data_IF_651941509190
#
_entry.id   IF_651941509190
#
_cell.length_a   1.000
_cell.length_b   1.000
_cell.length_c   1.000
_cell.angle_alpha   90.00
_cell.angle_beta   90.00
_cell.angle_gamma   90.00
#
_symmetry.space_group_name_H-M   'P 1'
#
loop_
_entity.id
_entity.type
_entity.pdbx_description
1 polymer ?
2 water ?
#
# COMPACT_ATOMS: atom_id res chain seq x y z
N UNK A 4 23.84 25.35 -5.73
CA UNK A 4 22.90 25.34 -6.86
C UNK A 4 21.67 24.44 -6.60
N UNK A 5 20.62 24.52 -7.46
CA UNK A 5 19.42 23.70 -7.25
C UNK A 5 19.64 22.27 -7.74
N UNK A 6 19.35 21.33 -6.85
CA UNK A 6 19.50 19.89 -6.99
C UNK A 6 18.23 19.30 -7.60
N UNK A 7 18.32 18.66 -8.76
CA UNK A 7 17.15 18.06 -9.39
C UNK A 7 16.77 16.76 -8.69
N UNK A 8 15.46 16.45 -8.70
CA UNK A 8 14.93 15.26 -8.03
C UNK A 8 13.70 14.66 -8.79
N UNK A 9 13.53 13.34 -8.71
CA UNK A 9 12.41 12.67 -9.34
C UNK A 9 11.64 11.87 -8.32
N UNK A 10 10.32 11.99 -8.37
CA UNK A 10 9.46 11.25 -7.49
C UNK A 10 8.57 10.38 -8.32
N UNK A 11 8.56 9.06 -8.06
CA UNK A 11 7.64 8.20 -8.76
C UNK A 11 6.65 7.62 -7.80
N UNK A 12 5.39 7.94 -8.02
CA UNK A 12 4.31 7.31 -7.28
C UNK A 12 4.03 5.99 -8.06
N UNK A 13 3.13 5.14 -7.59
CA UNK A 13 2.77 3.91 -8.30
C UNK A 13 2.28 4.18 -9.75
N UNK A 14 1.99 5.44 -10.12
CA UNK A 14 1.53 5.73 -11.47
C UNK A 14 1.86 7.12 -11.99
N UNK A 15 2.94 7.73 -11.49
CA UNK A 15 3.32 9.08 -11.93
C UNK A 15 4.78 9.39 -11.71
N UNK A 16 5.44 10.01 -12.70
CA UNK A 16 6.81 10.51 -12.65
C UNK A 16 6.70 12.01 -12.33
N UNK A 17 7.54 12.56 -11.43
CA UNK A 17 7.46 13.99 -11.09
C UNK A 17 8.81 14.67 -11.06
N UNK A 18 8.90 15.94 -11.50
CA UNK A 18 10.17 16.66 -11.46
C UNK A 18 10.12 17.90 -10.56
N UNK A 19 11.14 18.04 -9.71
CA UNK A 19 11.32 19.17 -8.80
C UNK A 19 12.80 19.54 -8.75
N UNK A 20 13.05 20.80 -8.42
CA UNK A 20 14.39 21.30 -8.21
C UNK A 20 14.38 21.67 -6.73
N UNK A 21 15.30 21.12 -5.94
CA UNK A 21 15.32 21.40 -4.52
C UNK A 21 16.62 22.12 -4.10
N UNK A 22 16.53 23.10 -3.21
CA UNK A 22 17.70 23.83 -2.72
C UNK A 22 18.47 22.91 -1.71
N UNK A 23 19.80 23.09 -1.46
CA UNK A 23 20.49 22.21 -0.48
C UNK A 23 19.90 22.20 0.93
N UNK A 24 19.09 23.21 1.24
CA UNK A 24 18.44 23.32 2.53
C UNK A 24 17.07 22.68 2.57
N UNK A 25 16.53 22.19 1.44
CA UNK A 25 15.19 21.59 1.46
C UNK A 25 15.16 20.37 2.39
N UNK A 26 14.14 20.31 3.24
CA UNK A 26 13.90 19.22 4.17
C UNK A 26 13.01 18.17 3.52
N UNK A 27 12.94 16.96 4.06
CA UNK A 27 12.06 15.94 3.52
C UNK A 27 10.60 16.40 3.54
N UNK A 28 10.23 17.16 4.60
CA UNK A 28 8.90 17.73 4.80
C UNK A 28 8.52 18.63 3.61
N UNK A 29 9.35 19.65 3.29
CA UNK A 29 9.13 20.55 2.15
C UNK A 29 9.12 19.82 0.81
N UNK A 30 9.94 18.76 0.64
CA UNK A 30 9.89 18.01 -0.63
C UNK A 30 8.55 17.29 -0.71
N UNK A 31 8.24 16.43 0.27
CA UNK A 31 7.02 15.66 0.41
C UNK A 31 5.78 16.51 0.21
N UNK A 32 5.77 17.72 0.74
CA UNK A 32 4.64 18.64 0.62
C UNK A 32 4.37 19.09 -0.83
N UNK A 33 5.41 19.25 -1.64
CA UNK A 33 5.25 19.60 -3.05
C UNK A 33 4.74 18.37 -3.84
N UNK A 34 5.16 17.16 -3.45
CA UNK A 34 4.72 15.90 -4.05
C UNK A 34 3.20 15.72 -3.85
N UNK A 35 2.74 15.78 -2.57
CA UNK A 35 1.33 15.60 -2.24
C UNK A 35 0.41 16.74 -2.79
N UNK A 36 0.87 18.02 -2.83
CA UNK A 36 0.05 19.09 -3.42
C UNK A 36 -0.13 18.82 -4.91
N UNK A 37 0.97 18.40 -5.61
CA UNK A 37 0.95 18.02 -7.03
C UNK A 37 -0.07 16.93 -7.37
N UNK A 38 -0.07 15.80 -6.65
CA UNK A 38 -1.02 14.71 -6.90
C UNK A 38 -2.37 14.89 -6.19
N UNK A 39 -2.48 15.88 -5.30
CA UNK A 39 -3.73 16.14 -4.62
C UNK A 39 -3.99 15.35 -3.37
N UNK A 40 -2.98 14.62 -2.86
CA UNK A 40 -3.15 13.83 -1.62
C UNK A 40 -3.21 14.66 -0.34
N UNK A 41 -4.21 14.41 0.51
CA UNK A 41 -4.38 15.04 1.82
C UNK A 41 -4.23 14.05 2.98
N UNK A 42 -4.45 12.75 2.68
CA UNK A 42 -4.29 11.65 3.62
C UNK A 42 -2.83 11.29 3.68
N UNK A 43 -2.01 12.29 3.97
CA UNK A 43 -0.56 12.25 4.02
C UNK A 43 0.06 11.39 5.12
N UNK A 44 -0.68 11.07 6.19
CA UNK A 44 -0.17 10.30 7.33
C UNK A 44 0.26 8.86 6.94
N UNK A 45 -0.35 8.27 5.90
CA UNK A 45 0.01 6.90 5.50
C UNK A 45 1.31 6.80 4.69
N UNK A 46 1.72 7.91 4.09
CA UNK A 46 2.74 7.96 3.08
C UNK A 46 4.13 8.50 3.47
N UNK A 47 5.11 8.13 2.64
CA UNK A 47 6.48 8.53 2.81
C UNK A 47 7.24 8.53 1.51
N UNK A 48 8.52 8.88 1.57
CA UNK A 48 9.36 8.91 0.40
C UNK A 48 10.49 7.97 0.65
N UNK A 49 10.63 7.01 -0.20
CA UNK A 49 11.64 5.97 -0.11
C UNK A 49 12.77 6.22 -1.13
N UNK A 50 14.00 5.83 -0.80
CA UNK A 50 15.13 5.96 -1.71
C UNK A 50 16.18 4.90 -1.43
N UNK A 51 17.17 4.75 -2.35
CA UNK A 51 18.27 3.83 -2.19
C UNK A 51 19.44 4.62 -1.66
N UNK A 52 19.91 4.22 -0.49
CA UNK A 52 21.03 4.89 0.14
C UNK A 52 22.37 4.50 -0.52
N UNK A 53 23.48 5.08 -0.04
CA UNK A 53 24.83 4.82 -0.53
C UNK A 53 25.35 3.39 -0.33
N UNK A 54 24.52 2.50 0.17
CA UNK A 54 24.83 1.09 0.34
C UNK A 54 23.76 0.19 -0.33
N UNK A 55 22.92 0.78 -1.20
CA UNK A 55 21.86 0.11 -1.93
C UNK A 55 20.67 -0.32 -1.12
N UNK A 56 20.55 0.20 0.10
CA UNK A 56 19.42 -0.16 0.96
C UNK A 56 18.25 0.74 0.69
N UNK A 57 17.03 0.19 0.67
CA UNK A 57 15.83 1.05 0.58
C UNK A 57 15.64 1.69 1.96
N UNK A 58 15.51 3.02 2.00
CA UNK A 58 15.39 3.77 3.27
C UNK A 58 14.28 4.81 3.16
N UNK A 59 13.67 5.14 4.25
CA UNK A 59 12.63 6.16 4.31
C UNK A 59 13.25 7.53 4.65
N UNK A 60 12.98 8.53 3.79
CA UNK A 60 13.45 9.89 3.97
C UNK A 60 12.75 10.46 5.22
N UNK A 61 13.51 11.13 6.06
CA UNK A 61 13.00 11.72 7.28
C UNK A 61 12.68 13.15 6.94
N UNK A 62 11.53 13.58 7.34
CA UNK A 62 11.00 14.88 7.00
C UNK A 62 11.50 16.00 7.92
N UNK A 63 12.01 15.68 9.14
CA UNK A 63 12.55 16.74 10.02
C UNK A 63 14.05 17.11 9.75
N UNK A 64 14.62 16.50 8.69
CA UNK A 64 16.00 16.72 8.29
C UNK A 64 16.05 17.16 6.82
N UNK A 65 17.19 17.76 6.44
CA UNK A 65 17.55 18.22 5.11
C UNK A 65 17.74 17.01 4.23
N UNK A 66 17.27 17.03 2.96
CA UNK A 66 17.37 15.87 2.11
C UNK A 66 18.82 15.49 1.86
N UNK A 67 19.63 16.48 1.46
CA UNK A 67 21.05 16.30 1.12
C UNK A 67 21.93 15.82 2.31
N UNK A 68 21.43 16.07 3.54
CA UNK A 68 22.09 15.65 4.78
C UNK A 68 21.87 14.18 5.08
N UNK A 69 20.92 13.53 4.38
CA UNK A 69 20.64 12.12 4.56
C UNK A 69 21.57 11.28 3.64
N UNK A 70 21.60 9.96 3.84
CA UNK A 70 22.55 9.12 3.08
C UNK A 70 22.09 8.89 1.61
N UNK A 71 21.97 9.97 0.81
CA UNK A 71 21.51 9.85 -0.57
C UNK A 71 22.68 9.63 -1.50
N UNK A 72 22.42 8.97 -2.64
CA UNK A 72 23.43 8.63 -3.61
C UNK A 72 23.99 9.79 -4.39
N UNK A 73 25.14 9.52 -5.08
CA UNK A 73 25.79 10.47 -5.97
C UNK A 73 25.14 10.14 -7.29
N UNK A 74 23.92 10.66 -7.47
CA UNK A 74 23.07 10.48 -8.66
C UNK A 74 22.37 11.85 -8.92
N UNK A 75 22.16 12.19 -10.19
CA UNK A 75 21.48 13.42 -10.57
C UNK A 75 20.57 13.13 -11.75
N UNK A 76 19.24 13.17 -11.57
CA UNK A 76 18.54 13.57 -10.33
C UNK A 76 18.52 12.53 -9.22
N UNK A 77 18.22 12.97 -8.00
CA UNK A 77 18.04 12.04 -6.89
C UNK A 77 16.73 11.34 -7.08
N UNK A 78 16.70 10.01 -6.95
CA UNK A 78 15.44 9.27 -7.10
C UNK A 78 14.84 8.97 -5.76
N UNK A 79 13.48 9.14 -5.70
CA UNK A 79 12.54 8.85 -4.61
C UNK A 79 11.34 8.10 -5.17
N UNK A 80 10.75 7.21 -4.37
CA UNK A 80 9.53 6.51 -4.71
C UNK A 80 8.53 6.85 -3.62
N UNK A 81 7.41 7.52 -4.00
CA UNK A 81 6.35 7.86 -3.04
C UNK A 81 5.55 6.57 -2.78
N UNK A 82 5.56 6.08 -1.50
CA UNK A 82 4.88 4.83 -1.11
C UNK A 82 4.18 4.98 0.23
N UNK A 83 3.35 4.00 0.59
CA UNK A 83 2.66 3.93 1.87
C UNK A 83 3.66 3.24 2.84
N UNK A 84 3.92 3.85 3.97
CA UNK A 84 4.72 3.30 5.08
C UNK A 84 3.72 2.77 6.16
N UNK A 85 2.53 3.37 6.26
CA UNK A 85 1.51 2.94 7.21
C UNK A 85 0.25 2.50 6.49
N UNK A 86 -0.45 1.51 7.05
CA UNK A 86 -1.68 1.02 6.44
C UNK A 86 -2.85 1.20 7.40
N UNK A 87 -4.08 1.33 6.86
CA UNK A 87 -5.24 1.46 7.75
C UNK A 87 -5.64 0.12 8.37
N UNK A 88 -6.40 0.19 9.47
CA UNK A 88 -6.98 -1.00 10.07
C UNK A 88 -8.20 -1.46 9.23
N UNK A 89 -8.93 -0.49 8.60
CA UNK A 89 -10.02 -0.75 7.66
C UNK A 89 -10.01 0.23 6.48
N UNK A 90 -9.74 -0.27 5.27
CA UNK A 90 -9.73 0.53 4.04
C UNK A 90 -11.02 1.30 3.83
N UNK A 91 -12.19 0.62 3.84
CA UNK A 91 -13.50 1.24 3.62
C UNK A 91 -13.79 2.39 4.62
N UNK A 92 -13.47 2.22 5.90
CA UNK A 92 -13.66 3.26 6.89
C UNK A 92 -12.51 4.28 7.05
N UNK A 93 -11.43 4.21 6.26
CA UNK A 93 -10.30 5.14 6.46
C UNK A 93 -9.67 5.72 5.18
N UNK A 94 -9.85 5.06 4.03
CA UNK A 94 -9.30 5.58 2.79
C UNK A 94 -10.40 6.36 2.13
N UNK A 95 -10.39 7.65 2.39
CA UNK A 95 -11.40 8.55 1.85
C UNK A 95 -11.17 8.80 0.36
N UNK A 96 -10.05 9.43 -0.02
CA UNK A 96 -9.80 9.85 -1.39
C UNK A 96 -9.58 8.77 -2.44
N UNK A 97 -9.88 9.09 -3.70
CA UNK A 97 -9.60 8.17 -4.80
C UNK A 97 -8.13 8.01 -5.00
N UNK A 98 -7.37 9.09 -4.85
CA UNK A 98 -5.93 9.04 -5.01
C UNK A 98 -5.31 8.14 -3.91
N UNK A 99 -5.80 8.22 -2.68
CA UNK A 99 -5.31 7.36 -1.60
C UNK A 99 -5.56 5.86 -1.86
N UNK A 100 -6.82 5.52 -2.18
CA UNK A 100 -7.21 4.15 -2.55
C UNK A 100 -6.42 3.65 -3.77
N UNK A 101 -6.33 4.45 -4.85
CA UNK A 101 -5.61 4.03 -6.02
C UNK A 101 -4.14 3.72 -5.73
N UNK A 102 -3.48 4.63 -5.01
CA UNK A 102 -2.10 4.40 -4.65
C UNK A 102 -1.89 3.16 -3.82
N UNK A 103 -2.79 2.85 -2.90
CA UNK A 103 -2.72 1.64 -2.06
C UNK A 103 -2.95 0.38 -2.90
N UNK A 104 -3.89 0.45 -3.81
CA UNK A 104 -4.31 -0.67 -4.63
C UNK A 104 -3.14 -1.15 -5.44
N UNK A 105 -2.55 -0.22 -6.19
CA UNK A 105 -1.38 -0.47 -7.01
C UNK A 105 -0.23 -1.04 -6.20
N UNK A 106 0.05 -0.46 -5.06
CA UNK A 106 1.15 -0.92 -4.21
C UNK A 106 0.94 -2.31 -3.62
N UNK A 107 -0.29 -2.62 -3.19
CA UNK A 107 -0.63 -3.90 -2.58
C UNK A 107 -0.69 -4.99 -3.67
N UNK A 108 -1.31 -4.67 -4.82
CA UNK A 108 -1.36 -5.53 -5.99
C UNK A 108 0.08 -5.92 -6.43
N UNK A 109 1.03 -4.97 -6.31
CA UNK A 109 2.40 -5.23 -6.63
C UNK A 109 2.97 -6.28 -5.68
N UNK A 110 2.72 -6.13 -4.38
CA UNK A 110 3.14 -7.08 -3.36
C UNK A 110 2.57 -8.47 -3.56
N UNK A 111 1.27 -8.55 -3.90
CA UNK A 111 0.61 -9.81 -4.24
C UNK A 111 1.22 -10.47 -5.49
N UNK A 112 1.31 -9.74 -6.61
CA UNK A 112 1.80 -10.30 -7.86
C UNK A 112 3.21 -10.85 -7.73
N UNK A 113 4.03 -10.22 -6.87
CA UNK A 113 5.40 -10.54 -6.54
C UNK A 113 5.58 -11.65 -5.53
N UNK A 114 4.54 -12.07 -4.82
CA UNK A 114 4.65 -13.12 -3.81
C UNK A 114 5.16 -12.64 -2.48
N UNK A 115 5.48 -11.30 -2.33
CA UNK A 115 5.93 -10.71 -1.06
C UNK A 115 4.78 -10.93 -0.07
N UNK A 116 3.52 -10.63 -0.47
CA UNK A 116 2.35 -10.91 0.35
C UNK A 116 1.77 -12.24 -0.15
N UNK A 117 1.64 -13.23 0.74
CA UNK A 117 1.11 -14.51 0.34
C UNK A 117 -0.37 -14.35 0.02
N UNK A 118 -0.79 -15.00 -1.05
CA UNK A 118 -2.18 -14.96 -1.47
C UNK A 118 -2.58 -16.30 -1.98
N UNK A 119 -3.56 -16.98 -1.34
CA UNK A 119 -3.99 -18.29 -1.87
C UNK A 119 -4.49 -18.18 -3.31
N UNK A 120 -4.31 -19.24 -4.11
CA UNK A 120 -4.74 -19.21 -5.53
C UNK A 120 -6.19 -18.83 -5.80
N UNK A 121 -7.12 -19.30 -4.96
CA UNK A 121 -8.52 -18.97 -5.17
C UNK A 121 -8.79 -17.48 -4.89
N UNK A 122 -8.07 -16.89 -3.91
CA UNK A 122 -8.23 -15.47 -3.55
C UNK A 122 -7.63 -14.55 -4.63
N UNK A 123 -6.53 -15.00 -5.23
CA UNK A 123 -5.89 -14.27 -6.30
C UNK A 123 -6.78 -14.13 -7.50
N UNK A 124 -7.62 -15.15 -7.81
CA UNK A 124 -8.55 -15.14 -8.95
C UNK A 124 -9.61 -14.04 -8.77
N UNK A 125 -10.18 -13.96 -7.57
CA UNK A 125 -11.15 -12.95 -7.20
C UNK A 125 -10.49 -11.56 -7.30
N UNK A 126 -9.30 -11.37 -6.65
CA UNK A 126 -8.52 -10.15 -6.70
C UNK A 126 -8.24 -9.69 -8.12
N UNK A 127 -7.77 -10.61 -9.00
CA UNK A 127 -7.49 -10.27 -10.39
C UNK A 127 -8.74 -9.81 -11.13
N UNK A 128 -9.94 -10.33 -10.77
CA UNK A 128 -11.18 -9.91 -11.40
C UNK A 128 -11.51 -8.43 -11.08
N UNK A 129 -11.19 -7.99 -9.87
CA UNK A 129 -11.44 -6.60 -9.48
C UNK A 129 -10.43 -5.68 -10.18
N UNK A 130 -9.19 -6.13 -10.30
CA UNK A 130 -8.15 -5.41 -11.00
C UNK A 130 -8.53 -5.23 -12.47
N UNK A 131 -9.21 -6.26 -13.09
CA UNK A 131 -9.69 -6.31 -14.47
C UNK A 131 -10.89 -5.40 -14.65
N UNK A 132 -11.79 -5.37 -13.68
CA UNK A 132 -12.91 -4.44 -13.69
C UNK A 132 -12.38 -2.97 -13.55
N UNK A 133 -11.42 -2.71 -12.67
CA UNK A 133 -10.81 -1.39 -12.54
C UNK A 133 -10.21 -0.88 -13.92
N UNK A 134 -9.47 -1.76 -14.62
CA UNK A 134 -8.75 -1.41 -15.84
C UNK A 134 -9.63 -1.40 -17.08
N UNK A 135 -10.48 -2.40 -17.25
CA UNK A 135 -11.32 -2.50 -18.43
C UNK A 135 -12.72 -1.97 -18.26
N UNK A 136 -13.24 -2.08 -17.05
CA UNK A 136 -14.63 -1.71 -16.79
C UNK A 136 -15.54 -2.87 -17.11
N UNK A 137 -16.83 -2.60 -17.33
CA UNK A 137 -17.79 -3.66 -17.60
C UNK A 137 -17.39 -4.61 -18.73
N UNK A 138 -17.42 -5.93 -18.47
CA UNK A 138 -17.12 -6.97 -19.46
C UNK A 138 -18.07 -6.87 -20.62
N UNK A 139 -17.54 -6.86 -21.86
CA UNK A 139 -18.36 -6.85 -23.07
C UNK A 139 -17.90 -7.97 -23.97
N UNK A 140 -18.79 -8.84 -24.43
CA UNK A 140 -18.38 -9.91 -25.37
C UNK A 140 -17.87 -9.32 -26.71
N UNK A 141 -18.41 -8.15 -27.09
CA UNK A 141 -18.08 -7.39 -28.30
C UNK A 141 -16.70 -6.79 -28.27
N UNK A 142 -16.11 -6.57 -27.08
CA UNK A 142 -14.78 -5.93 -26.99
C UNK A 142 -13.71 -6.82 -26.33
N UNK A 143 -14.15 -7.66 -25.41
CA UNK A 143 -13.26 -8.53 -24.63
C UNK A 143 -13.29 -9.96 -25.20
N UNK A 144 -12.57 -10.13 -26.32
CA UNK A 144 -12.48 -11.42 -27.01
C UNK A 144 -11.49 -12.39 -26.32
N UNK A 145 -11.54 -13.68 -26.71
CA UNK A 145 -10.67 -14.69 -26.12
C UNK A 145 -9.18 -14.38 -26.32
N UNK A 146 -8.56 -13.86 -25.26
CA UNK A 146 -7.17 -13.44 -25.26
C UNK A 146 -6.93 -12.03 -24.73
N UNK A 147 -8.04 -11.35 -24.26
CA UNK A 147 -8.00 -9.95 -23.82
C UNK A 147 -7.10 -9.72 -22.57
N UNK A 148 -6.89 -10.76 -21.77
CA UNK A 148 -6.05 -10.64 -20.58
C UNK A 148 -4.65 -11.21 -20.72
N UNK A 149 -4.26 -11.66 -21.91
CA UNK A 149 -2.92 -12.20 -22.11
C UNK A 149 -1.81 -11.15 -21.83
N UNK A 150 -2.12 -9.90 -22.15
CA UNK A 150 -1.18 -8.80 -21.97
C UNK A 150 -0.98 -8.34 -20.55
N UNK A 151 -1.84 -8.79 -19.61
CA UNK A 151 -1.77 -8.37 -18.19
C UNK A 151 -1.15 -9.36 -17.21
N UNK A 152 -0.30 -8.87 -16.29
CA UNK A 152 0.22 -9.73 -15.23
C UNK A 152 -0.90 -9.71 -14.22
N UNK A 153 -1.63 -10.83 -14.05
CA UNK A 153 -2.80 -10.91 -13.17
C UNK A 153 -2.65 -11.77 -11.90
N UNK A 154 -1.85 -12.86 -11.95
CA UNK A 154 -1.69 -13.72 -10.78
C UNK A 154 -0.26 -13.75 -10.22
N UNK A 155 -0.08 -14.07 -8.90
CA UNK A 155 1.26 -14.27 -8.36
C UNK A 155 1.95 -15.47 -9.02
N UNK A 156 3.28 -15.45 -9.09
CA UNK A 156 4.02 -16.50 -9.77
C UNK A 156 3.92 -17.84 -9.02
N UNK A 157 3.81 -17.84 -7.67
CA UNK A 157 3.60 -19.10 -6.93
C UNK A 157 2.27 -19.76 -7.35
N UNK A 158 1.26 -18.95 -7.65
CA UNK A 158 -0.03 -19.43 -8.12
C UNK A 158 0.13 -20.06 -9.52
N UNK A 159 0.74 -19.33 -10.48
CA UNK A 159 0.94 -19.81 -11.87
C UNK A 159 1.79 -21.08 -11.98
N UNK A 160 2.88 -21.19 -11.16
CA UNK A 160 3.78 -22.35 -11.17
C UNK A 160 3.35 -23.48 -10.18
N UNK A 161 2.18 -23.37 -9.54
CA UNK A 161 1.66 -24.43 -8.66
C UNK A 161 0.58 -25.25 -9.40
N UNK A 162 -0.25 -24.55 -10.22
CA UNK A 162 -1.38 -25.08 -10.99
C UNK A 162 -1.10 -25.22 -12.46
N UNK A 163 -1.44 -26.41 -12.98
CA UNK A 163 -1.28 -26.81 -14.38
C UNK A 163 -1.69 -25.76 -15.42
N UNK A 164 -2.86 -25.12 -15.20
CA UNK A 164 -3.52 -24.13 -16.05
C UNK A 164 -2.62 -23.16 -16.80
N UNK A 165 -2.93 -23.02 -18.08
CA UNK A 165 -2.26 -22.12 -19.01
C UNK A 165 -3.01 -20.78 -19.09
N UNK A 166 -2.39 -19.73 -19.70
CA UNK A 166 -2.95 -18.39 -19.88
C UNK A 166 -4.42 -18.41 -20.32
N UNK A 167 -4.80 -19.36 -21.18
CA UNK A 167 -6.20 -19.46 -21.59
C UNK A 167 -7.12 -19.85 -20.43
N UNK A 168 -6.85 -20.99 -19.75
CA UNK A 168 -7.69 -21.49 -18.65
C UNK A 168 -7.72 -20.51 -17.46
N UNK A 169 -6.58 -19.87 -17.14
CA UNK A 169 -6.49 -18.88 -16.08
C UNK A 169 -7.37 -17.67 -16.43
N UNK A 170 -7.34 -17.23 -17.71
CA UNK A 170 -8.17 -16.11 -18.15
C UNK A 170 -9.64 -16.47 -17.99
N UNK A 171 -10.04 -17.69 -18.41
CA UNK A 171 -11.41 -18.19 -18.29
C UNK A 171 -11.94 -18.07 -16.90
N UNK A 172 -11.09 -18.37 -15.89
CA UNK A 172 -11.41 -18.32 -14.47
C UNK A 172 -11.70 -16.88 -14.02
N UNK A 173 -10.82 -15.94 -14.40
CA UNK A 173 -10.94 -14.52 -14.08
C UNK A 173 -12.10 -13.88 -14.79
N UNK A 174 -12.27 -14.15 -16.08
CA UNK A 174 -13.32 -13.55 -16.89
C UNK A 174 -14.71 -13.86 -16.34
N UNK A 175 -14.90 -15.03 -15.69
CA UNK A 175 -16.18 -15.37 -15.05
C UNK A 175 -16.50 -14.33 -13.97
N UNK A 176 -15.50 -13.98 -13.17
CA UNK A 176 -15.66 -13.02 -12.11
C UNK A 176 -15.70 -11.60 -12.62
N UNK A 177 -15.02 -11.28 -13.71
CA UNK A 177 -15.10 -9.98 -14.36
C UNK A 177 -16.54 -9.76 -14.83
N UNK A 178 -17.15 -10.80 -15.48
CA UNK A 178 -18.54 -10.75 -15.90
C UNK A 178 -19.42 -10.52 -14.66
N UNK A 179 -19.15 -11.24 -13.57
CA UNK A 179 -19.93 -11.10 -12.36
C UNK A 179 -19.93 -9.63 -11.85
N UNK A 180 -18.84 -8.87 -12.11
CA UNK A 180 -18.71 -7.49 -11.64
C UNK A 180 -19.42 -6.44 -12.51
N UNK A 181 -20.15 -6.86 -13.53
CA UNK A 181 -20.89 -5.98 -14.44
C UNK A 181 -21.80 -5.04 -13.71
N UNK A 182 -21.46 -3.77 -13.78
CA UNK A 182 -22.22 -2.69 -13.15
C UNK A 182 -21.43 -1.90 -12.12
N UNK A 183 -20.27 -2.42 -11.71
CA UNK A 183 -19.41 -1.82 -10.71
C UNK A 183 -18.63 -0.68 -11.28
N UNK A 184 -18.47 0.41 -10.53
CA UNK A 184 -17.60 1.50 -10.95
C UNK A 184 -16.21 1.03 -10.76
N UNK A 185 -15.31 1.57 -11.57
CA UNK A 185 -13.93 1.20 -11.50
C UNK A 185 -13.33 1.57 -10.13
N UNK A 186 -13.77 2.67 -9.53
CA UNK A 186 -13.29 3.09 -8.22
C UNK A 186 -13.77 2.21 -7.09
N UNK A 187 -14.96 1.67 -7.22
CA UNK A 187 -15.53 0.71 -6.29
C UNK A 187 -14.87 -0.64 -6.48
N UNK A 188 -14.44 -0.99 -7.71
CA UNK A 188 -13.71 -2.24 -7.93
C UNK A 188 -12.38 -2.16 -7.16
N UNK A 189 -11.70 -0.98 -7.25
CA UNK A 189 -10.48 -0.67 -6.56
C UNK A 189 -10.65 -0.87 -5.07
N UNK A 190 -11.75 -0.33 -4.52
CA UNK A 190 -12.11 -0.50 -3.12
C UNK A 190 -12.43 -1.96 -2.76
N UNK A 191 -13.12 -2.72 -3.62
CA UNK A 191 -13.39 -4.14 -3.37
C UNK A 191 -12.08 -4.98 -3.37
N UNK A 192 -11.08 -4.56 -4.17
CA UNK A 192 -9.79 -5.25 -4.19
C UNK A 192 -9.15 -5.11 -2.82
N UNK A 193 -9.07 -3.88 -2.35
CA UNK A 193 -8.54 -3.52 -1.07
C UNK A 193 -9.24 -4.22 0.09
N UNK A 194 -10.56 -4.39 0.02
CA UNK A 194 -11.30 -5.07 1.07
C UNK A 194 -10.95 -6.57 1.17
N UNK A 195 -10.65 -7.26 0.09
CA UNK A 195 -10.26 -8.68 0.14
C UNK A 195 -8.77 -8.78 0.54
N UNK A 196 -7.94 -7.89 -0.06
CA UNK A 196 -6.50 -7.87 0.14
C UNK A 196 -6.13 -7.67 1.56
N UNK A 197 -6.81 -6.74 2.25
CA UNK A 197 -6.48 -6.43 3.60
C UNK A 197 -6.73 -7.57 4.59
N UNK A 198 -7.46 -8.60 4.18
CA UNK A 198 -7.70 -9.75 5.04
C UNK A 198 -6.59 -10.81 4.89
N UNK A 199 -5.60 -10.57 4.00
CA UNK A 199 -4.48 -11.47 3.89
C UNK A 199 -3.58 -11.37 5.13
N UNK A 200 -3.15 -12.54 5.65
CA UNK A 200 -2.35 -12.67 6.87
C UNK A 200 -1.05 -11.88 6.83
N UNK A 201 -0.47 -11.75 5.61
CA UNK A 201 0.76 -10.98 5.47
C UNK A 201 0.52 -9.51 5.11
N UNK A 202 -0.70 -9.14 4.74
CA UNK A 202 -1.02 -7.76 4.39
C UNK A 202 -0.68 -6.68 5.49
N UNK A 203 0.13 -5.71 5.08
CA UNK A 203 0.52 -4.59 5.90
C UNK A 203 1.40 -4.97 7.07
N UNK A 204 2.14 -6.06 6.92
CA UNK A 204 3.05 -6.54 7.95
C UNK A 204 4.45 -6.34 7.52
N UNK A 205 5.17 -5.54 8.28
CA UNK A 205 6.60 -5.30 8.06
C UNK A 205 7.29 -6.41 8.86
N UNK A 206 8.00 -7.33 8.20
CA UNK A 206 8.74 -8.36 8.93
C UNK A 206 10.21 -7.98 9.10
N UNK A 207 10.83 -8.45 10.21
CA UNK A 207 12.24 -8.31 10.57
C UNK A 207 12.72 -9.62 11.19
N UNK A 208 13.95 -10.05 10.92
CA UNK A 208 14.47 -11.26 11.55
C UNK A 208 15.05 -10.95 12.98
N UNK A 209 14.56 -11.68 13.98
CA UNK A 209 14.96 -11.50 15.37
C UNK A 209 15.36 -12.84 16.04
N UNK A 210 15.80 -12.80 17.30
CA UNK A 210 16.12 -13.97 18.10
C UNK A 210 15.57 -13.74 19.53
N UNK A 211 15.06 -14.79 20.19
CA UNK A 211 14.60 -14.66 21.57
C UNK A 211 15.80 -14.78 22.54
N UNK A 212 15.56 -14.85 23.86
CA UNK A 212 16.66 -14.93 24.85
C UNK A 212 17.56 -16.13 24.58
N UNK A 213 16.93 -17.30 24.34
CA UNK A 213 17.58 -18.58 24.10
C UNK A 213 18.46 -18.63 22.80
N UNK A 214 18.13 -17.83 21.80
CA UNK A 214 18.88 -17.79 20.55
C UNK A 214 18.17 -18.35 19.34
N UNK A 215 16.91 -18.76 19.51
CA UNK A 215 16.14 -19.32 18.40
C UNK A 215 15.70 -18.20 17.44
N UNK A 216 15.80 -18.45 16.11
CA UNK A 216 15.41 -17.47 15.10
C UNK A 216 13.88 -17.34 14.88
N UNK A 217 13.43 -16.08 14.83
CA UNK A 217 12.03 -15.72 14.70
C UNK A 217 11.79 -14.54 13.73
N UNK A 218 10.51 -14.19 13.57
CA UNK A 218 10.09 -13.06 12.78
C UNK A 218 9.36 -12.10 13.67
N UNK A 219 9.58 -10.82 13.43
CA UNK A 219 8.88 -9.77 14.12
C UNK A 219 8.04 -9.14 13.04
N UNK A 220 6.74 -9.07 13.29
CA UNK A 220 5.82 -8.37 12.44
C UNK A 220 5.40 -7.11 13.15
N UNK A 221 5.57 -5.97 12.48
CA UNK A 221 5.11 -4.68 13.02
C UNK A 221 3.95 -4.29 12.08
N UNK A 222 2.73 -4.04 12.67
CA UNK A 222 1.56 -3.66 11.88
C UNK A 222 0.68 -2.60 12.60
N UNK A 223 -0.45 -2.21 11.97
CA UNK A 223 -1.42 -1.22 12.50
C UNK A 223 -2.06 -1.65 13.78
N UNK A 224 -2.20 -2.96 14.01
CA UNK A 224 -2.84 -3.48 15.23
C UNK A 224 -1.86 -3.72 16.37
N UNK A 225 -0.66 -4.20 16.06
CA UNK A 225 0.35 -4.41 17.09
C UNK A 225 1.63 -5.07 16.60
N UNK A 226 2.28 -5.76 17.50
CA UNK A 226 3.50 -6.48 17.21
C UNK A 226 3.19 -7.95 17.31
N UNK A 227 3.80 -8.77 16.48
CA UNK A 227 3.56 -10.21 16.55
C UNK A 227 4.86 -10.97 16.41
N UNK A 228 4.97 -12.07 17.15
CA UNK A 228 6.12 -12.96 17.09
C UNK A 228 5.75 -14.22 16.31
N UNK A 229 6.29 -14.35 15.12
CA UNK A 229 6.06 -15.52 14.28
C UNK A 229 7.25 -16.49 14.38
N UNK A 230 7.06 -17.75 13.89
CA UNK A 230 8.10 -18.77 13.85
C UNK A 230 8.96 -18.59 12.57
N UNK A 231 10.14 -19.19 12.53
CA UNK A 231 11.05 -19.06 11.40
C UNK A 231 10.39 -19.52 10.04
N UNK A 232 9.53 -20.54 10.06
CA UNK A 232 8.87 -21.03 8.83
C UNK A 232 7.45 -20.44 8.57
N UNK A 233 6.65 -20.29 9.64
CA UNK A 233 5.30 -19.80 9.51
C UNK A 233 5.21 -18.32 9.80
N UNK A 234 5.35 -17.48 8.78
CA UNK A 234 5.16 -16.03 8.96
C UNK A 234 3.69 -15.62 8.71
N UNK A 235 2.77 -16.58 8.48
CA UNK A 235 1.37 -16.27 8.26
C UNK A 235 0.70 -16.11 9.62
N UNK A 236 0.90 -17.10 10.50
CA UNK A 236 0.28 -17.16 11.81
C UNK A 236 1.23 -16.81 12.96
N UNK A 237 0.99 -15.67 13.63
CA UNK A 237 1.82 -15.31 14.79
C UNK A 237 1.60 -16.27 15.94
N UNK A 238 2.58 -16.32 16.85
CA UNK A 238 2.48 -17.19 18.01
C UNK A 238 2.10 -16.37 19.23
N UNK A 239 2.74 -15.19 19.38
CA UNK A 239 2.53 -14.20 20.45
C UNK A 239 2.14 -12.89 19.74
N UNK A 240 1.23 -12.15 20.35
CA UNK A 240 0.73 -10.91 19.78
C UNK A 240 0.51 -9.85 20.82
N UNK A 241 0.99 -8.66 20.53
CA UNK A 241 0.86 -7.52 21.42
C UNK A 241 0.19 -6.37 20.73
N UNK A 242 -1.11 -6.13 21.00
CA UNK A 242 -1.78 -4.96 20.42
C UNK A 242 -1.18 -3.67 20.95
N UNK A 243 -1.34 -2.56 20.21
CA UNK A 243 -0.79 -1.28 20.66
C UNK A 243 -1.46 -0.82 21.97
N UNK A 244 -2.64 -1.39 22.33
CA UNK A 244 -3.31 -1.13 23.59
C UNK A 244 -2.52 -1.72 24.77
N UNK A 245 -1.83 -2.89 24.61
CA UNK A 245 -1.07 -3.45 25.76
C UNK A 245 0.38 -2.96 25.84
N UNK A 246 0.89 -2.30 24.78
CA UNK A 246 2.27 -1.82 24.77
C UNK A 246 2.30 -0.46 25.44
N UNK A 247 3.13 -0.32 26.51
CA UNK A 247 3.36 0.93 27.22
C UNK A 247 4.57 1.67 26.62
N UNK A 248 5.60 0.91 26.18
CA UNK A 248 6.80 1.54 25.67
C UNK A 248 7.62 0.59 24.86
N UNK A 249 8.33 1.10 23.86
CA UNK A 249 9.26 0.29 23.07
C UNK A 249 10.61 1.00 23.05
N UNK A 250 11.70 0.24 23.31
CA UNK A 250 13.07 0.76 23.28
C UNK A 250 14.04 -0.34 22.84
N UNK A 251 15.23 0.07 22.43
CA UNK A 251 16.29 -0.84 22.07
C UNK A 251 17.65 -0.22 22.38
N UNK A 252 18.66 -1.04 22.61
CA UNK A 252 20.01 -0.57 22.86
C UNK A 252 20.94 -1.74 22.60
N UNK A 253 22.00 -1.54 21.79
CA UNK A 253 22.97 -2.58 21.44
C UNK A 253 22.34 -3.96 21.15
N UNK A 254 21.41 -4.00 20.16
CA UNK A 254 20.71 -5.19 19.69
C UNK A 254 19.52 -5.63 20.58
N UNK A 255 19.53 -5.40 21.90
CA UNK A 255 18.40 -5.84 22.75
C UNK A 255 17.19 -4.91 22.67
N UNK A 256 16.01 -5.44 22.33
CA UNK A 256 14.73 -4.68 22.33
C UNK A 256 13.87 -5.08 23.51
N UNK A 257 13.30 -4.10 24.18
CA UNK A 257 12.41 -4.36 25.31
C UNK A 257 11.10 -3.65 25.12
N UNK A 258 10.00 -4.42 25.15
CA UNK A 258 8.65 -3.92 25.05
C UNK A 258 8.11 -3.98 26.46
N UNK A 259 7.75 -2.83 27.02
CA UNK A 259 7.21 -2.75 28.37
C UNK A 259 5.70 -2.83 28.31
N UNK A 260 5.10 -3.62 29.22
CA UNK A 260 3.65 -3.74 29.25
C UNK A 260 2.89 -2.60 29.98
N UNK A 261 1.63 -2.36 29.53
CA UNK A 261 0.66 -1.42 30.07
C UNK A 261 0.24 -1.89 31.47
N UNK A 262 0.01 -3.21 31.62
CA UNK A 262 -0.30 -3.90 32.87
C UNK A 262 1.07 -4.11 33.50
N UNK A 263 1.43 -3.35 34.53
CA UNK A 263 2.79 -3.49 35.12
C UNK A 263 2.94 -4.77 36.01
N UNK A 264 1.82 -5.52 36.22
CA UNK A 264 1.80 -6.82 36.90
C UNK A 264 1.86 -7.86 35.75
N UNK A 265 2.84 -7.69 34.85
CA UNK A 265 3.11 -8.51 33.66
C UNK A 265 4.56 -8.23 33.22
N UNK A 266 5.29 -9.28 32.82
CA UNK A 266 6.71 -9.08 32.50
C UNK A 266 7.01 -8.35 31.20
N UNK A 267 8.27 -7.96 31.05
CA UNK A 267 8.73 -7.32 29.83
C UNK A 267 8.88 -8.41 28.75
N UNK A 268 8.90 -8.00 27.48
CA UNK A 268 9.18 -8.95 26.44
C UNK A 268 10.51 -8.58 25.79
N UNK A 269 11.50 -9.46 25.95
CA UNK A 269 12.81 -9.21 25.36
C UNK A 269 13.01 -10.01 24.07
N UNK A 270 13.52 -9.32 23.04
CA UNK A 270 13.90 -9.90 21.75
C UNK A 270 15.16 -9.21 21.20
N UNK A 271 15.90 -9.85 20.29
CA UNK A 271 17.17 -9.32 19.80
C UNK A 271 17.27 -9.22 18.29
N UNK A 272 17.59 -8.04 17.76
CA UNK A 272 17.78 -7.84 16.32
C UNK A 272 19.23 -7.37 16.08
N UNK A 273 19.87 -7.76 14.96
CA UNK A 273 21.31 -7.51 14.82
C UNK A 273 21.83 -6.23 14.18
N UNK A 274 21.05 -5.52 13.36
CA UNK A 274 21.56 -4.30 12.70
C UNK A 274 20.95 -3.05 13.23
N UNK A 275 21.80 -2.09 13.64
CA UNK A 275 21.40 -0.76 14.11
C UNK A 275 20.40 -0.08 13.17
N UNK A 276 20.74 -0.10 11.85
CA UNK A 276 20.04 0.43 10.68
C UNK A 276 18.61 -0.06 10.65
N UNK A 277 18.40 -1.38 10.68
CA UNK A 277 17.05 -1.92 10.69
C UNK A 277 16.34 -1.60 12.02
N UNK A 278 17.06 -1.61 13.13
CA UNK A 278 16.49 -1.35 14.44
C UNK A 278 15.87 0.04 14.56
N UNK A 279 16.48 1.02 13.89
CA UNK A 279 15.95 2.38 13.84
C UNK A 279 14.61 2.36 13.09
N UNK A 280 14.53 1.59 11.96
CA UNK A 280 13.34 1.40 11.12
C UNK A 280 12.21 0.68 11.92
N UNK A 281 12.58 -0.32 12.75
CA UNK A 281 11.61 -1.01 13.61
C UNK A 281 10.99 -0.03 14.58
N UNK A 282 11.84 0.77 15.22
CA UNK A 282 11.41 1.73 16.18
C UNK A 282 10.52 2.79 15.56
N UNK A 283 10.93 3.37 14.41
CA UNK A 283 10.18 4.43 13.70
C UNK A 283 8.81 3.94 13.27
N UNK A 284 8.74 2.70 12.70
CA UNK A 284 7.49 2.03 12.31
C UNK A 284 6.66 1.77 13.54
N UNK A 285 7.27 1.38 14.68
CA UNK A 285 6.55 1.17 15.95
C UNK A 285 5.90 2.48 16.37
N UNK A 286 6.68 3.56 16.37
CA UNK A 286 6.26 4.87 16.77
C UNK A 286 5.12 5.43 15.98
N UNK A 287 5.12 5.16 14.68
CA UNK A 287 4.12 5.64 13.75
C UNK A 287 2.88 4.79 13.76
N UNK A 288 3.04 3.44 13.86
CA UNK A 288 1.88 2.54 13.94
C UNK A 288 1.13 2.71 15.28
N UNK A 289 1.83 3.11 16.35
CA UNK A 289 1.18 3.30 17.63
C UNK A 289 0.47 4.67 17.65
N UNK A 290 1.07 5.70 17.00
CA UNK A 290 0.41 7.01 16.92
C UNK A 290 -0.90 6.89 16.13
N UNK A 291 -0.88 6.10 15.04
CA UNK A 291 -2.05 5.90 14.23
C UNK A 291 -3.12 5.03 14.89
N UNK A 292 -2.71 4.04 15.73
CA UNK A 292 -3.64 3.17 16.47
C UNK A 292 -4.58 4.04 17.33
N UNK A 293 -3.99 4.99 18.08
CA UNK A 293 -4.68 5.93 18.95
C UNK A 293 -5.50 6.93 18.19
N UNK A 294 -4.99 7.50 17.09
CA UNK A 294 -5.74 8.52 16.35
C UNK A 294 -7.11 8.00 15.87
N UNK A 295 -7.08 6.77 15.37
CA UNK A 295 -8.14 5.90 14.89
C UNK A 295 -9.19 5.56 15.96
N UNK A 296 -8.87 5.84 17.24
CA UNK A 296 -9.71 5.61 18.40
C UNK A 296 -10.29 6.96 18.86
N UNK A 297 -9.44 8.00 19.04
CA UNK A 297 -9.82 9.38 19.36
C UNK A 297 -10.69 9.88 18.20
N UNK A 298 -11.84 10.54 18.46
CA UNK A 298 -12.79 10.83 17.36
C UNK A 298 -12.27 11.74 16.22
N UNK A 299 -12.91 11.54 15.03
CA UNK A 299 -12.62 12.16 13.72
C UNK A 299 -12.38 13.67 13.73
N UNK A 300 -11.33 14.08 12.98
CA UNK A 300 -10.83 15.45 12.86
C UNK A 300 -11.77 16.42 12.10
N UNK A 301 -11.82 17.70 12.55
CA UNK A 301 -12.56 18.75 11.84
C UNK A 301 -11.75 19.22 10.59
N UNK A 302 -11.00 18.30 9.96
CA UNK A 302 -10.18 18.43 8.75
C UNK A 302 -10.53 17.20 7.91
N UNK A 303 -10.49 15.98 8.54
CA UNK A 303 -10.90 14.68 7.98
C UNK A 303 -12.36 14.78 7.56
N UNK A 304 -13.22 15.38 8.42
CA UNK A 304 -14.66 15.57 8.18
C UNK A 304 -14.88 16.41 6.90
N UNK A 305 -14.13 17.51 6.78
CA UNK A 305 -14.16 18.43 5.64
C UNK A 305 -13.63 17.76 4.38
N UNK A 306 -12.65 16.86 4.51
CA UNK A 306 -12.11 16.10 3.40
C UNK A 306 -13.08 15.01 2.94
N UNK A 307 -13.86 14.42 3.88
CA UNK A 307 -14.89 13.39 3.62
C UNK A 307 -16.07 14.02 2.88
N UNK A 308 -16.39 15.29 3.19
CA UNK A 308 -17.44 16.03 2.49
C UNK A 308 -16.87 16.31 1.09
N UNK A 309 -15.66 16.89 0.98
CA UNK A 309 -14.94 17.17 -0.25
C UNK A 309 -14.95 15.93 -1.20
N UNK A 310 -14.47 14.76 -0.73
CA UNK A 310 -14.38 13.54 -1.54
C UNK A 310 -15.72 12.89 -1.91
N UNK A 311 -16.78 13.17 -1.12
CA UNK A 311 -18.13 12.65 -1.33
C UNK A 311 -18.82 13.45 -2.43
N UNK A 312 -18.68 14.80 -2.41
CA UNK A 312 -19.27 15.70 -3.39
C UNK A 312 -18.51 15.59 -4.71
N UNK A 313 -17.18 15.49 -4.65
CA UNK A 313 -16.39 15.28 -5.87
C UNK A 313 -16.74 13.96 -6.56
N UNK A 314 -17.21 12.97 -5.77
CA UNK A 314 -17.66 11.66 -6.24
C UNK A 314 -18.98 11.82 -6.99
N UNK A 315 -19.91 12.65 -6.49
CA UNK A 315 -21.18 12.91 -7.18
C UNK A 315 -20.95 13.75 -8.44
N UNK A 316 -19.90 14.61 -8.45
CA UNK A 316 -19.53 15.43 -9.61
C UNK A 316 -18.86 14.55 -10.70
N UNK A 317 -18.13 13.50 -10.28
CA UNK A 317 -17.56 12.54 -11.21
C UNK A 317 -18.71 11.77 -11.87
N UNK A 318 -19.72 11.35 -11.08
CA UNK A 318 -20.92 10.65 -11.52
C UNK A 318 -22.00 11.68 -11.93
N UNK A 319 -21.63 12.56 -12.86
CA UNK A 319 -22.43 13.64 -13.46
C UNK A 319 -21.71 14.04 -14.77
N UNK A 320 -20.36 14.16 -14.71
CA UNK A 320 -19.47 14.38 -15.84
C UNK A 320 -19.35 13.05 -16.62
N UNK A 321 -19.34 11.89 -15.91
CA UNK A 321 -19.31 10.55 -16.50
C UNK A 321 -20.72 10.15 -17.01
N UNK A 322 -21.79 10.74 -16.44
CA UNK A 322 -23.17 10.52 -16.87
C UNK A 322 -23.41 11.25 -18.18
N UNK A 323 -22.90 12.49 -18.32
CA UNK A 323 -23.02 13.29 -19.55
C UNK A 323 -22.12 12.75 -20.68
N UNK A 324 -21.01 12.05 -20.33
CA UNK A 324 -20.08 11.42 -21.28
C UNK A 324 -20.60 10.06 -21.78
N UNK A 325 -21.46 9.39 -20.98
CA UNK A 325 -22.07 8.12 -21.34
C UNK A 325 -23.21 8.33 -22.35
N UNK A 326 -23.95 9.45 -22.22
CA UNK A 326 -25.06 9.82 -23.11
C UNK A 326 -24.54 10.14 -24.51
N UNK A 327 -23.36 10.78 -24.60
CA UNK A 327 -22.72 11.12 -25.87
C UNK A 327 -22.14 9.87 -26.51
N UNK A 328 -21.54 8.98 -25.70
CA UNK A 328 -20.98 7.72 -26.18
C UNK A 328 -22.09 6.81 -26.73
N UNK A 329 -23.23 6.74 -26.03
CA UNK A 329 -24.37 5.91 -26.43
C UNK A 329 -25.05 6.45 -27.70
N UNK A 330 -24.95 7.77 -27.95
CA UNK A 330 -25.53 8.40 -29.14
C UNK A 330 -24.59 8.20 -30.34
N UNK A 331 -23.27 8.30 -30.12
CA UNK A 331 -22.26 8.12 -31.16
C UNK A 331 -22.09 6.65 -31.57
N UNK A 332 -22.33 5.71 -30.64
CA UNK A 332 -22.24 4.28 -30.93
C UNK A 332 -23.43 3.85 -31.81
N UNK A 333 -24.62 4.40 -31.55
CA UNK A 333 -25.83 4.11 -32.32
C UNK A 333 -25.76 4.70 -33.72
N UNK A 334 -25.10 5.86 -33.87
CA UNK A 334 -24.95 6.52 -35.16
C UNK A 334 -23.93 5.80 -36.03
N UNK A 335 -22.84 5.31 -35.42
CA UNK A 335 -21.80 4.58 -36.16
C UNK A 335 -22.15 3.10 -36.43
N UNK A 336 -23.38 2.67 -36.12
CA UNK A 336 -23.83 1.31 -36.36
C UNK A 336 -24.14 1.09 -37.86
N UNK A 337 -24.94 1.97 -38.47
CA UNK A 337 -25.28 1.85 -39.88
C UNK A 337 -24.18 2.41 -40.76
N UNK A 338 -23.04 1.70 -40.84
CA UNK A 338 -21.91 2.14 -41.66
C UNK A 338 -21.49 1.01 -42.61
N UNK A 339 -21.30 -0.20 -42.09
CA UNK A 339 -20.89 -1.34 -42.91
C UNK A 339 -22.02 -1.82 -43.82
#
# INVERSE_FOLDING_TARGET
SMPKTISVRVTTMDAELEFAIQPNTTGKQLFDQVVKTIGLREVWFFGLQYQDTKGFSTWLKLNKKVTAQDVRKESPLLFKFRAKFYPEDVSEELIQDITQRLFFLQVKEGILNDDIYCPPETAVLLASYAVQSKYGDFNKEVHKSGYLAGDKLLPQRVLEQHKLNKDQWEERIQVWHEEHRGMLREDAVLEYLKIAQDLEMYGVNYFSIKNKKGSELWLGVDALGLNIYEQNDRLTPKIGFPWSEIRNISFNDKKFVIKPIDKKAPDFVFYAPRLRINKRILALCMGNAELYMRRRKPDTIEVQQMKAQAREEKHQKQMERAMLENEKKKREMAEKEKEKIEREKEE
#
